data_IF_285858555500
#
_entry.id   IF_285858555500
#
_cell.length_a   1.000
_cell.length_b   1.000
_cell.length_c   1.000
_cell.angle_alpha   90.00
_cell.angle_beta   90.00
_cell.angle_gamma   90.00
#
_symmetry.space_group_name_H-M   'P 1'
#
loop_
_entity.id
_entity.type
_entity.pdbx_description
1 polymer ?
#
# COMPACT_ATOMS: atom_id res chain seq x y z
N UNK A 1 12.65 21.43 -7.27
CA UNK A 1 12.05 20.78 -8.13
C UNK A 1 12.48 19.72 -8.83
N UNK A 2 11.81 18.19 -8.75
CA UNK A 2 12.35 16.99 -9.73
C UNK A 2 12.21 17.13 -10.97
N UNK A 3 10.65 17.50 -11.25
CA UNK A 3 10.33 17.84 -12.79
C UNK A 3 10.56 18.99 -13.21
N UNK A 4 10.44 19.15 -14.77
CA UNK A 4 11.13 20.02 -15.14
C UNK A 4 10.01 21.12 -14.95
N UNK A 5 8.64 21.41 -15.00
CA UNK A 5 7.71 21.67 -14.66
C UNK A 5 6.64 21.16 -13.55
N UNK A 6 5.72 22.28 -12.90
CA UNK A 6 4.08 21.01 -12.20
C UNK A 6 3.87 20.24 -13.13
N UNK A 7 3.68 20.83 -13.91
CA UNK A 7 2.36 20.02 -15.26
C UNK A 7 2.87 18.57 -15.17
N UNK A 8 4.06 18.88 -15.79
CA UNK A 8 4.64 17.39 -16.33
C UNK A 8 4.82 16.75 -15.27
N UNK A 9 5.39 17.58 -13.82
CA UNK A 9 5.43 16.35 -12.54
C UNK A 9 3.92 15.70 -12.37
N UNK A 10 3.01 16.24 -12.38
CA UNK A 10 1.44 15.72 -12.01
C UNK A 10 1.21 14.63 -13.04
N UNK A 11 1.79 14.63 -14.49
CA UNK A 11 1.61 13.85 -15.27
C UNK A 11 2.07 12.56 -15.29
N UNK A 12 3.53 12.63 -15.43
CA UNK A 12 4.58 11.35 -14.65
C UNK A 12 4.60 11.02 -13.26
N UNK A 13 3.71 11.37 -12.27
CA UNK A 13 2.63 10.76 -11.12
C UNK A 13 1.58 10.36 -11.70
N UNK A 14 0.89 10.86 -12.31
CA UNK A 14 -0.17 10.10 -13.12
C UNK A 14 -0.05 8.71 -13.89
N UNK A 15 0.89 9.16 -14.69
CA UNK A 15 1.53 7.32 -15.31
C UNK A 15 2.28 6.53 -14.57
N UNK A 16 3.01 7.14 -13.32
CA UNK A 16 3.06 5.71 -11.98
C UNK A 16 2.26 5.31 -11.71
N UNK A 17 1.37 6.07 -11.07
CA UNK A 17 0.17 5.50 -9.96
C UNK A 17 -0.65 4.64 -11.17
N UNK A 18 -1.11 4.96 -12.25
CA UNK A 18 -1.98 4.17 -13.24
C UNK A 18 -1.05 2.85 -13.74
N UNK A 19 0.05 3.11 -14.30
CA UNK A 19 1.16 1.53 -14.33
C UNK A 19 0.76 0.67 -13.36
N UNK A 20 1.10 1.74 -12.09
CA UNK A 20 1.79 0.70 -10.88
C UNK A 20 -0.16 0.17 -10.66
N UNK A 21 -1.28 0.75 -10.60
CA UNK A 21 -2.64 0.19 -10.48
C UNK A 21 -2.90 -0.75 -11.36
N UNK A 22 -2.43 -0.94 -12.61
CA UNK A 22 -2.22 -1.57 -13.89
C UNK A 22 -1.78 -3.23 -12.95
N UNK A 23 -0.86 -2.65 -12.87
CA UNK A 23 0.54 -4.02 -12.11
C UNK A 23 -0.38 -4.88 -10.91
N UNK A 24 -1.42 -3.74 -10.41
CA UNK A 24 -1.91 -4.07 -9.00
C UNK A 24 -2.92 -5.32 -9.50
N UNK A 25 -3.77 -4.95 -10.24
CA UNK A 25 -5.17 -5.42 -11.32
C UNK A 25 -4.81 -6.92 -11.27
N UNK A 26 -3.12 -7.27 -11.79
CA UNK A 26 -3.26 -8.30 -12.48
C UNK A 26 -2.52 -9.25 -11.86
N UNK A 27 -1.21 -8.62 -10.67
CA UNK A 27 -0.51 -9.36 -9.86
C UNK A 27 -1.24 -9.74 -8.53
N UNK A 28 -2.18 -8.85 -8.47
CA UNK A 28 -3.34 -8.75 -7.07
C UNK A 28 -4.00 -10.28 -6.78
N UNK A 29 -5.13 -10.60 -8.18
CA UNK A 29 -5.30 -11.63 -7.94
C UNK A 29 -4.47 -13.16 -8.10
N UNK A 30 -3.30 -12.84 -8.56
CA UNK A 30 -2.59 -13.65 -8.61
C UNK A 30 -2.01 -14.37 -7.14
N UNK A 31 -1.51 -13.15 -7.07
CA UNK A 31 -0.62 -13.40 -5.57
C UNK A 31 -1.99 -13.63 -4.64
N UNK A 32 -2.90 -13.29 -4.52
CA UNK A 32 -4.21 -13.62 -3.50
C UNK A 32 -4.45 -15.23 -3.74
N UNK A 33 -4.52 -15.68 -4.96
CA UNK A 33 -4.26 -17.23 -5.12
C UNK A 33 -3.63 -17.78 -4.65
N UNK A 34 -2.38 -17.33 -4.68
CA UNK A 34 -1.37 -18.27 -4.27
C UNK A 34 -0.68 -18.22 -3.36
N UNK A 35 -1.03 -16.81 -2.39
CA UNK A 35 -1.24 -17.63 -0.25
C UNK A 35 -2.21 -17.90 0.09
N UNK A 36 -3.65 -18.19 -0.35
CA UNK A 36 -4.42 -18.52 -0.02
C UNK A 36 -4.21 -20.27 -0.11
N UNK A 37 -3.86 -20.61 -1.30
CA UNK A 37 -2.99 -22.12 -1.84
C UNK A 37 -2.32 -22.42 -0.75
N UNK A 38 -1.21 -21.49 0.04
CA UNK A 38 -0.24 -22.26 0.57
C UNK A 38 -0.33 -21.80 2.33
N UNK A 39 -1.82 -20.92 2.85
CA UNK A 39 -2.09 -20.44 3.88
C UNK A 39 -0.78 -19.55 4.39
N UNK A 40 -0.27 -18.92 3.77
CA UNK A 40 0.73 -17.93 3.56
C UNK A 40 0.56 -16.42 3.50
N UNK A 41 -1.15 -16.06 3.77
CA UNK A 41 -1.37 -14.64 4.07
C UNK A 41 -0.38 -13.38 4.63
N UNK A 42 -0.05 -14.21 5.79
CA UNK A 42 0.56 -13.44 7.13
C UNK A 42 1.80 -13.20 6.98
N UNK A 43 2.47 -14.14 5.87
CA UNK A 43 3.92 -14.17 5.51
C UNK A 43 4.33 -13.09 4.59
N UNK A 44 2.85 -12.82 3.59
CA UNK A 44 2.96 -12.30 2.38
C UNK A 44 2.89 -10.91 2.58
N UNK A 45 2.02 -10.45 3.78
CA UNK A 45 1.90 -9.30 4.61
C UNK A 45 3.29 -8.47 4.94
N UNK A 46 3.75 -9.15 5.96
CA UNK A 46 4.87 -8.98 6.34
C UNK A 46 5.80 -8.90 5.27
N UNK A 47 5.82 -9.55 4.46
CA UNK A 47 7.11 -9.32 3.37
C UNK A 47 6.73 -8.00 2.76
N UNK A 48 5.75 -7.71 2.29
CA UNK A 48 5.07 -6.70 1.22
C UNK A 48 5.05 -5.20 2.38
N UNK A 49 4.11 -5.55 3.34
CA UNK A 49 4.91 -4.35 4.28
C UNK A 49 6.22 -3.54 4.74
N UNK A 50 7.28 -4.61 4.81
CA UNK A 50 8.62 -4.29 5.18
C UNK A 50 9.51 -3.84 4.31
N UNK A 51 8.76 -4.37 2.80
CA UNK A 51 9.33 -3.64 1.37
C UNK A 51 8.95 -2.44 1.08
N UNK A 52 7.78 -2.49 1.83
CA UNK A 52 7.04 -0.86 1.45
C UNK A 52 7.59 0.17 2.22
N UNK A 53 8.22 -0.08 3.78
CA UNK A 53 9.04 0.39 4.64
C UNK A 53 10.25 1.02 3.64
N UNK A 54 11.19 -0.16 3.34
CA UNK A 54 12.13 -0.02 2.90
C UNK A 54 12.37 0.70 1.76
N UNK A 55 11.11 0.96 0.36
CA UNK A 55 11.59 1.36 -0.78
C UNK A 55 10.69 3.00 -0.32
N UNK A 56 9.78 3.32 1.32
CA UNK A 56 9.58 4.19 0.88
C UNK A 56 11.15 5.19 2.01
N UNK A 57 11.58 4.43 2.64
CA UNK A 57 13.26 4.83 2.89
C UNK A 57 13.69 5.62 1.98
N UNK A 58 14.23 4.55 1.17
CA UNK A 58 14.98 4.53 -0.22
C UNK A 58 14.30 6.03 -0.96
N UNK A 59 13.44 6.91 -0.59
CA UNK A 59 13.14 7.92 -1.22
C UNK A 59 13.97 9.06 -0.53
N UNK A 60 14.64 8.99 0.45
CA UNK A 60 15.67 9.72 1.48
C UNK A 60 16.81 9.91 0.30
N UNK A 61 17.30 9.28 -1.17
CA UNK A 61 17.97 9.64 -1.54
C UNK A 61 17.61 10.47 -2.96
N UNK A 62 16.50 10.66 -3.07
CA UNK A 62 15.56 11.48 -4.26
C UNK A 62 16.04 12.97 -4.11
N UNK A 63 17.28 13.26 -4.70
CA UNK A 63 17.58 14.98 -5.03
C UNK A 63 16.68 15.38 -5.44
N UNK A 64 16.75 16.97 -5.17
CA UNK A 64 15.93 17.82 -6.22
C UNK A 64 16.36 18.43 -7.48
N UNK A 65 16.93 17.20 -8.48
CA UNK A 65 17.42 17.58 -9.49
C UNK A 65 16.58 16.48 -10.73
N UNK A 66 16.65 16.75 -12.37
CA UNK A 66 16.29 16.40 -12.89
C UNK A 66 16.98 14.59 -13.44
N UNK A 67 17.60 14.37 -13.03
CA UNK A 67 18.80 13.08 -13.41
C UNK A 67 17.95 12.11 -12.01
N UNK A 68 17.29 12.44 -10.72
CA UNK A 68 16.71 11.55 -9.77
C UNK A 68 15.22 11.36 -10.32
N UNK A 69 14.77 11.87 -11.50
CA UNK A 69 13.27 11.94 -11.64
C UNK A 69 13.04 10.49 -11.80
N UNK A 70 13.52 9.82 -13.26
CA UNK A 70 12.93 8.36 -12.88
C UNK A 70 13.47 7.40 -11.69
N UNK A 71 14.21 7.76 -10.89
CA UNK A 71 14.96 7.10 -9.85
C UNK A 71 13.66 6.96 -8.31
N UNK A 72 13.38 8.92 -8.68
CA UNK A 72 11.86 8.87 -7.90
C UNK A 72 10.49 8.18 -7.94
N UNK A 73 10.44 8.01 -9.35
CA UNK A 73 9.05 7.71 -9.93
C UNK A 73 9.22 6.28 -9.72
N UNK A 74 10.11 5.87 -10.04
CA UNK A 74 10.38 4.18 -10.01
C UNK A 74 10.36 3.84 -8.42
N UNK A 75 10.99 4.18 -7.44
CA UNK A 75 10.79 3.49 -6.28
C UNK A 75 9.48 4.21 -5.53
N UNK A 76 9.25 5.53 -5.98
CA UNK A 76 7.43 5.37 -5.40
C UNK A 76 6.61 4.39 -6.00
N UNK A 77 6.30 4.21 -7.51
CA UNK A 77 6.10 3.10 -7.67
C UNK A 77 5.96 1.86 -7.32
N UNK A 78 7.54 1.34 -6.82
CA UNK A 78 7.68 0.13 -6.22
C UNK A 78 7.14 0.05 -5.07
N UNK A 79 7.46 1.44 -3.81
CA UNK A 79 6.72 1.39 -2.77
C UNK A 79 5.13 1.35 -2.93
N UNK A 80 4.21 1.97 -3.82
CA UNK A 80 2.69 1.86 -3.58
C UNK A 80 2.28 0.52 -4.15
N UNK A 81 3.20 -0.02 -4.95
CA UNK A 81 2.96 -1.41 -5.53
C UNK A 81 3.03 -2.26 -4.40
N UNK A 82 3.90 -2.53 -3.14
CA UNK A 82 3.95 -3.13 -2.12
C UNK A 82 2.78 -2.94 -0.75
N UNK A 83 2.21 -1.60 -0.91
CA UNK A 83 1.41 -0.97 -0.18
C UNK A 83 0.45 -1.64 -0.14
N UNK A 84 -0.51 -1.90 -1.65
CA UNK A 84 -1.46 -2.19 -2.54
C UNK A 84 -2.01 -3.57 -2.07
N UNK A 85 -0.56 -4.46 -2.38
CA UNK A 85 -0.90 -5.97 -2.23
C UNK A 85 -0.94 -6.11 -0.78
N UNK A 86 -0.16 -5.76 -0.02
CA UNK A 86 -0.11 -5.55 2.17
C UNK A 86 -1.51 -5.09 2.52
N UNK A 87 -2.37 -4.09 1.58
CA UNK A 87 -3.92 -4.15 1.69
C UNK A 87 -4.90 -5.17 1.59
N UNK A 88 -4.56 -5.42 0.33
CA UNK A 88 -5.03 -6.47 -0.52
C UNK A 88 -4.86 -8.07 0.54
N UNK A 89 -3.83 -8.34 0.77
CA UNK A 89 -4.24 -9.58 1.84
C UNK A 89 -4.57 -8.91 3.50
N UNK A 90 -4.41 -8.17 3.74
CA UNK A 90 -4.83 -7.71 5.27
C UNK A 90 -6.47 -7.67 4.73
N UNK A 91 -6.67 -7.12 4.33
CA UNK A 91 -8.32 -7.11 3.97
C UNK A 91 -8.98 -8.64 3.82
N UNK A 92 -8.01 -9.47 3.39
CA UNK A 92 -8.07 -11.04 2.94
C UNK A 92 -8.34 -11.50 4.56
N UNK A 93 -7.43 -11.14 5.34
CA UNK A 93 -7.41 -11.48 6.70
C UNK A 93 -8.73 -11.33 7.74
N UNK A 94 -8.46 -10.03 7.32
CA UNK A 94 -9.72 -9.44 7.99
C UNK A 94 -11.32 -9.82 8.44
N UNK A 95 -11.05 -10.54 7.02
CA UNK A 95 -12.49 -11.32 6.44
C UNK A 95 -12.36 -12.87 7.51
N UNK A 96 -11.33 -13.35 7.72
CA UNK A 96 -11.03 -14.69 8.15
C UNK A 96 -11.09 -14.44 9.34
N UNK A 97 -10.95 -13.25 10.68
CA UNK A 97 -10.35 -13.03 11.54
C UNK A 97 -11.88 -12.48 12.41
N UNK A 98 -12.90 -11.62 11.62
CA UNK A 98 -13.88 -11.25 11.96
C UNK A 98 -15.35 -12.16 11.65
N UNK A 99 -16.39 -11.84 12.42
CA UNK A 99 -17.56 -12.06 12.03
C UNK A 99 -18.12 -11.72 11.12
N UNK A 100 -19.13 -12.35 10.18
CA UNK A 100 -19.40 -11.33 9.52
C UNK A 100 -20.79 -10.20 9.97
N UNK A 101 -20.98 -10.45 11.39
CA UNK A 101 -22.08 -9.26 11.65
C UNK A 101 -20.80 -8.00 11.98
N UNK A 102 -20.02 -8.27 12.34
CA UNK A 102 -18.68 -7.52 12.91
C UNK A 102 -18.00 -6.87 12.12
N UNK A 103 -17.65 -7.41 10.37
CA UNK A 103 -16.80 -6.94 9.80
C UNK A 103 -16.82 -5.74 9.29
N UNK A 104 -18.46 -4.89 8.83
CA UNK A 104 -18.38 -3.49 8.62
C UNK A 104 -17.36 -2.70 9.57
N UNK A 105 -18.02 -3.36 11.08
CA UNK A 105 -17.39 -2.56 12.45
C UNK A 105 -16.10 -2.73 12.26
N UNK A 106 -15.11 -3.90 12.07
CA UNK A 106 -13.67 -4.30 12.52
C UNK A 106 -12.96 -3.17 11.24
N UNK A 107 -13.70 -2.95 10.12
CA UNK A 107 -13.54 -2.83 9.20
C UNK A 107 -12.91 -1.17 8.80
N UNK A 108 -14.47 -0.51 9.31
CA UNK A 108 -14.68 0.67 9.32
C UNK A 108 -13.67 1.27 10.85
N UNK A 109 -13.23 0.87 11.81
CA UNK A 109 -12.47 1.41 12.76
C UNK A 109 -10.91 1.27 12.34
N UNK A 110 -10.55 0.43 11.47
CA UNK A 110 -9.30 0.03 11.26
C UNK A 110 -9.03 1.46 10.64
N UNK A 111 -9.83 1.59 9.34
CA UNK A 111 -9.51 2.53 8.15
C UNK A 111 -9.48 4.22 9.25
N UNK A 112 -10.39 4.41 10.24
CA UNK A 112 -10.74 5.47 11.09
C UNK A 112 -9.72 5.56 11.59
N UNK A 113 -8.85 4.41 12.65
CA UNK A 113 -7.27 4.49 12.99
C UNK A 113 -6.01 4.94 12.00
N UNK A 114 -6.43 4.55 10.89
CA UNK A 114 -5.21 4.79 9.40
C UNK A 114 -5.35 6.36 9.75
N UNK A 115 -6.69 6.83 9.00
CA UNK A 115 -6.75 8.36 9.06
C UNK A 115 -6.25 9.11 10.18
N UNK A 116 -6.57 8.97 11.37
CA UNK A 116 -6.13 9.63 12.42
C UNK A 116 -4.65 9.42 12.25
N UNK A 117 -3.95 8.25 12.24
CA UNK A 117 -2.35 7.67 12.23
C UNK A 117 -1.97 8.34 10.91
N UNK A 118 -2.61 9.05 10.09
CA UNK A 118 -1.84 9.53 9.03
C UNK A 118 -2.25 11.39 9.11
N UNK A 119 -3.25 11.75 9.76
CA UNK A 119 -3.11 13.06 10.19
C UNK A 119 -2.23 13.43 11.32
N UNK A 120 -1.84 12.85 12.28
CA UNK A 120 -1.07 12.89 13.05
C UNK A 120 0.28 13.08 12.50
N UNK A 121 0.68 12.17 11.80
CA UNK A 121 2.13 12.04 11.23
C UNK A 121 2.37 13.15 9.96
N UNK A 122 1.16 13.53 9.32
CA UNK A 122 1.59 14.79 8.65
C UNK A 122 1.42 15.69 9.08
N UNK A 123 0.65 16.48 10.44
CA UNK A 123 1.01 17.33 11.70
C UNK A 123 2.70 17.58 12.24
N UNK A 124 3.12 16.17 12.22
CA UNK A 124 4.40 16.36 12.66
C UNK A 124 5.45 16.21 12.04
N UNK A 125 4.96 15.97 10.59
CA UNK A 125 5.79 16.31 9.42
C UNK A 125 5.97 17.91 9.19
N UNK A 126 4.89 18.38 9.04
CA UNK A 126 4.32 19.88 8.89
C UNK A 126 5.03 20.32 9.81
N UNK A 127 5.09 20.38 11.20
CA UNK A 127 5.90 21.25 12.25
C UNK A 127 6.88 20.80 12.40
N UNK A 128 7.87 19.74 12.25
CA UNK A 128 9.21 19.68 11.90
C UNK A 128 10.28 19.84 10.84
N UNK A 129 9.68 19.67 9.99
CA UNK A 129 10.39 19.91 9.20
C UNK A 129 9.78 21.05 7.67
N UNK A 130 8.74 22.05 7.70
CA UNK A 130 8.29 22.26 7.12
C UNK A 130 7.84 23.62 7.61
N UNK A 131 7.22 23.87 8.85
CA UNK A 131 6.83 25.09 9.23
C UNK A 131 7.72 25.32 10.85
N UNK A 132 9.43 25.13 10.18
CA UNK A 132 10.10 26.07 11.06
C UNK A 132 11.46 26.15 10.46
N UNK A 133 12.15 27.09 11.28
CA UNK A 133 13.44 27.70 11.14
C UNK A 133 14.45 27.28 11.35
N UNK A 134 14.71 25.95 12.14
CA UNK A 134 15.41 25.47 12.84
C UNK A 134 15.54 24.00 12.05
N UNK A 135 16.16 23.16 11.80
CA UNK A 135 15.55 22.24 11.20
C UNK A 135 16.08 21.10 12.26
N UNK A 136 15.58 19.53 12.90
CA UNK A 136 16.00 18.98 13.76
C UNK A 136 17.38 18.35 13.11
N UNK A 137 18.32 17.84 13.99
CA UNK A 137 19.26 16.63 13.53
C UNK A 137 20.55 17.25 12.09
N UNK A 138 20.31 18.69 12.61
CA UNK A 138 21.69 19.41 11.62
C UNK A 138 20.48 19.39 10.13
N UNK A 139 19.85 18.99 9.53
CA UNK A 139 19.22 19.25 8.43
C UNK A 139 19.36 20.03 7.82
N UNK A 140 19.63 20.84 6.49
CA UNK A 140 19.71 21.79 5.53
C UNK A 140 18.20 21.97 4.80
N UNK A 141 17.95 23.44 3.99
CA UNK A 141 16.84 23.50 3.41
C UNK A 141 17.68 23.10 2.34
N UNK A 142 18.67 23.46 1.72
CA UNK A 142 19.78 23.05 0.75
C UNK A 142 19.38 21.84 0.34
N UNK A 143 19.34 21.25 -1.04
CA UNK A 143 19.09 19.96 -1.47
C UNK A 143 17.77 19.27 -0.84
N UNK A 144 16.49 20.16 -0.43
CA UNK A 144 15.05 19.96 0.02
C UNK A 144 15.34 18.84 0.85
N UNK A 145 16.71 18.73 1.69
CA UNK A 145 16.93 17.71 3.16
C UNK A 145 15.62 17.22 4.06
N UNK A 146 15.19 18.63 4.10
CA UNK A 146 13.27 18.51 5.25
C UNK A 146 12.61 17.93 4.48
N UNK A 147 12.21 17.88 3.18
CA UNK A 147 11.69 17.12 2.76
C UNK A 147 11.81 15.58 2.56
N UNK A 148 12.88 15.50 2.30
CA UNK A 148 13.18 13.98 1.67
C UNK A 148 13.48 13.52 3.48
N UNK A 149 13.48 13.82 4.59
CA UNK A 149 13.53 13.38 5.92
C UNK A 149 11.88 13.07 6.21
N UNK A 150 11.20 13.72 5.34
CA UNK A 150 9.31 12.92 5.38
C UNK A 150 9.59 11.83 5.29
N UNK A 151 10.00 11.71 4.32
CA UNK A 151 9.87 10.16 3.66
C UNK A 151 10.76 9.00 4.86
N UNK A 152 11.53 9.08 5.17
CA UNK A 152 12.53 8.67 6.83
C UNK A 152 11.06 8.53 7.43
N UNK A 153 10.76 9.74 8.23
CA UNK A 153 9.99 9.83 8.83
C UNK A 153 8.48 8.96 8.68
N UNK A 154 8.02 8.70 7.56
CA UNK A 154 6.86 7.99 7.49
C UNK A 154 7.43 7.10 7.33
N UNK A 155 8.51 6.33 6.70
CA UNK A 155 8.96 4.88 7.23
C UNK A 155 9.20 4.41 8.45
N UNK A 156 9.55 5.40 9.22
CA UNK A 156 9.77 4.73 10.97
C UNK A 156 8.39 4.71 11.10
N UNK A 157 7.24 5.71 10.94
CA UNK A 157 5.95 5.76 11.74
C UNK A 157 5.65 3.99 11.28
N UNK A 158 5.48 4.03 9.87
CA UNK A 158 4.46 2.65 9.42
C UNK A 158 5.12 1.47 10.09
N UNK A 159 6.56 1.92 10.21
CA UNK A 159 7.62 0.36 11.08
C UNK A 159 7.12 0.47 12.26
N UNK A 160 7.04 1.40 13.05
CA UNK A 160 6.98 1.18 14.80
C UNK A 160 5.35 0.93 15.02
N UNK A 161 4.28 0.81 13.79
CA UNK A 161 2.36 0.87 13.98
C UNK A 161 2.60 -1.02 13.27
N UNK A 162 3.36 -0.97 12.47
CA UNK A 162 3.70 -2.86 11.95
C UNK A 162 4.20 -3.56 13.06
N UNK A 163 5.19 -3.11 13.91
CA UNK A 163 5.39 -4.36 14.95
C UNK A 163 4.58 -4.90 15.51
N UNK A 164 2.89 -4.79 16.07
CA UNK A 164 2.70 -5.67 16.61
C UNK A 164 1.86 -6.61 15.58
N UNK A 165 1.71 -6.18 14.49
CA UNK A 165 1.68 -7.66 13.90
C UNK A 165 2.44 -8.22 12.58
N UNK A 166 4.01 -7.68 12.84
CA UNK A 166 5.29 -8.53 12.67
C UNK A 166 4.90 -9.45 13.36
N UNK A 167 5.15 -8.87 14.61
CA UNK A 167 5.48 -9.82 15.86
C UNK A 167 5.02 -10.78 16.82
N UNK A 168 3.52 -10.37 16.81
CA UNK A 168 3.02 -10.78 17.21
C UNK A 168 1.77 -11.59 16.97
N UNK A 169 1.01 -11.66 15.37
CA UNK A 169 0.29 -12.38 14.35
C UNK A 169 0.99 -13.77 14.08
N UNK A 170 0.98 -14.59 15.20
CA UNK A 170 2.08 -16.11 14.76
C UNK A 170 1.18 -16.89 14.23
N UNK A 171 -0.71 -16.84 14.30
CA UNK A 171 -1.05 -18.42 13.41
C UNK A 171 -1.38 -17.74 12.52
N UNK A 172 -1.09 -18.00 11.61
CA UNK A 172 -1.51 -18.94 10.14
C UNK A 172 -3.10 -19.39 10.34
N UNK A 173 -4.07 -19.11 10.11
CA UNK A 173 -5.53 -19.51 10.34
C UNK A 173 -4.79 -21.33 9.79
N UNK A 174 -5.18 -22.68 10.50
CA UNK A 174 -5.06 -23.61 9.81
C UNK A 174 -6.78 -23.92 10.02
N UNK A 175 -7.53 -22.86 8.80
CA UNK A 175 -8.62 -23.02 8.36
C UNK A 175 -8.39 -24.71 7.36
N UNK A 176 -9.03 -25.80 7.39
CA UNK A 176 -9.63 -26.80 6.98
C UNK A 176 -9.97 -26.24 4.82
N UNK A 177 -9.15 -25.97 4.17
CA UNK A 177 -9.35 -25.10 3.14
C UNK A 177 -10.84 -26.08 2.83
N UNK A 178 -12.07 -25.65 3.16
CA UNK A 178 -13.21 -25.79 1.89
C UNK A 178 -12.87 -26.06 0.95
N UNK A 179 -13.27 -27.13 0.08
CA UNK A 179 -12.81 -27.12 -1.52
C UNK A 179 -12.64 -25.53 -1.91
N UNK A 180 -11.27 -25.11 -2.13
CA UNK A 180 -10.90 -23.70 -3.46
C UNK A 180 -11.82 -23.81 -4.59
N UNK A 181 -12.54 -23.15 -4.77
CA UNK A 181 -13.23 -22.82 -5.57
C UNK A 181 -11.74 -22.50 -6.77
N UNK A 182 -11.58 -23.29 -7.84
CA UNK A 182 -10.55 -23.55 -8.41
C UNK A 182 -10.83 -21.95 -9.38
N UNK A 183 -9.57 -21.35 -8.51
CA UNK A 183 -9.33 -19.58 -9.41
C UNK A 183 -8.73 -20.09 -10.62
N UNK A 184 -9.08 -20.63 -11.40
CA UNK A 184 -8.93 -20.49 -13.03
C UNK A 184 -9.57 -18.93 -13.63
N UNK A 185 -8.26 -18.49 -14.27
CA UNK A 185 -9.18 -17.32 -14.95
C UNK A 185 -10.07 -17.50 -15.83
N UNK A 186 -10.33 -18.95 -16.33
CA UNK A 186 -11.79 -19.53 -16.90
C UNK A 186 -12.87 -19.39 -15.81
N UNK A 187 -12.67 -19.84 -14.54
CA UNK A 187 -13.99 -18.98 -13.61
C UNK A 187 -14.07 -17.33 -13.29
N UNK A 188 -13.07 -16.74 -13.48
CA UNK A 188 -13.02 -15.51 -13.59
C UNK A 188 -14.26 -15.01 -14.92
N UNK A 189 -13.49 -15.49 -15.70
CA UNK A 189 -14.47 -15.26 -17.21
C UNK A 189 -15.86 -15.82 -16.81
N UNK A 190 -16.30 -17.01 -16.56
CA UNK A 190 -17.52 -17.50 -16.13
C UNK A 190 -18.23 -16.73 -15.40
N UNK A 191 -17.78 -16.10 -14.25
CA UNK A 191 -18.19 -15.00 -13.38
C UNK A 191 -18.93 -14.15 -13.85
N UNK A 192 -17.50 -13.02 -14.97
CA UNK A 192 -18.05 -11.62 -15.37
C UNK A 192 -18.39 -11.85 -17.02
N UNK A 193 -18.95 -13.18 -17.17
CA UNK A 193 -19.64 -13.55 -18.51
C UNK A 193 -20.72 -14.28 -18.68
N UNK A 194 -21.11 -15.07 -17.27
CA UNK A 194 -22.62 -16.22 -17.26
C UNK A 194 -23.86 -14.69 -17.71
N UNK A 195 -24.85 -15.38 -18.68
CA UNK A 195 -26.03 -14.73 -19.24
C UNK A 195 -26.97 -13.79 -18.02
N UNK A 196 -26.20 -13.79 -17.44
CA UNK A 196 -27.08 -12.74 -16.40
C UNK A 196 -25.48 -11.85 -15.59
N UNK A 197 -25.24 -10.53 -15.92
CA UNK A 197 -24.63 -9.81 -15.29
C UNK A 197 -24.70 -10.61 -13.98
N UNK A 198 -23.87 -10.87 -13.24
CA UNK A 198 -24.13 -11.48 -11.27
C UNK A 198 -24.02 -9.90 -10.99
N UNK A 199 -24.59 -9.84 -9.46
CA UNK A 199 -24.70 -8.66 -8.53
C UNK A 199 -23.00 -8.44 -8.66
N UNK A 200 -22.40 -8.87 -8.52
CA UNK A 200 -20.87 -9.23 -8.47
C UNK A 200 -20.25 -8.52 -9.47
N UNK A 201 -20.80 -8.78 -10.89
CA UNK A 201 -20.44 -7.95 -11.98
C UNK A 201 -20.38 -6.93 -11.83
N UNK A 202 -22.43 -5.90 -11.46
CA UNK A 202 -22.66 -4.67 -11.55
C UNK A 202 -21.68 -4.01 -10.53
N UNK A 203 -21.47 -4.52 -9.30
CA UNK A 203 -20.65 -4.18 -8.40
C UNK A 203 -19.14 -3.64 -8.93
N UNK A 204 -18.97 -4.44 -8.94
CA UNK A 204 -16.98 -4.43 -9.67
C UNK A 204 -17.13 -3.01 -11.18
N UNK A 205 -18.22 -3.74 -11.82
CA UNK A 205 -18.50 -2.21 -12.79
C UNK A 205 -18.40 -0.77 -12.17
N UNK A 206 -19.72 -0.32 -10.93
CA UNK A 206 -20.09 0.31 -10.18
C UNK A 206 -18.75 0.78 -9.86
N UNK A 207 -17.95 0.09 -9.03
CA UNK A 207 -16.81 0.48 -8.30
C UNK A 207 -15.41 1.32 -9.23
N UNK A 208 -15.43 1.36 -10.70
CA UNK A 208 -14.41 1.50 -11.56
C UNK A 208 -14.76 3.36 -11.97
#
# INVERSE_FOLDING_TARGET
QIAPNPILGQSYWGWTIGVTGFLIAIIGPIAGSFADKRNKIVFFIRCFSLLCILFTALLWFSKPSQSYLLYTLIIVGIANLFYELSLIFYNSLLKDISTDKNLGKSSGFGFALGYIGGIVILLISIKLFIDTDTLPFGLIKEESQNIRAIALLVSIWFLIFSIPFLFFVIKESKKKIKKSVSSNFADLKKLLWNKKISVLGKFLIARM
#
